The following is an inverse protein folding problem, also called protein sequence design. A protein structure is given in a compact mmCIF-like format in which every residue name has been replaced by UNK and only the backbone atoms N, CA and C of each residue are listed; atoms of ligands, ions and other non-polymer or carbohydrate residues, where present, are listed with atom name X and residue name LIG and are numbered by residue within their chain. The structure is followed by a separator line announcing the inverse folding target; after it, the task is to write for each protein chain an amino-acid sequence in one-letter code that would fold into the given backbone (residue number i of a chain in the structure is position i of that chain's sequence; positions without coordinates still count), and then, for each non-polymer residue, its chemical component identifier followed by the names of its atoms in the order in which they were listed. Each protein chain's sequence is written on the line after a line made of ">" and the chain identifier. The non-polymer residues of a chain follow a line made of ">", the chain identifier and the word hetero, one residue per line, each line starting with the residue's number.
data_IF_803224401237
#
_entry.id   IF_803224401237
#
_cell.length_a   1.000
_cell.length_b   1.000
_cell.length_c   1.000
_cell.angle_alpha   90.00
_cell.angle_beta   90.00
_cell.angle_gamma   90.00
#
_symmetry.space_group_name_H-M   'P 1'
#
loop_
_entity.id
_entity.type
_entity.pdbx_description
1 polymer ?
#
# COMPACT_ATOMS: atom_id res chain seq x y z
N UNK A 1 -12.84 25.01 -23.00
CA UNK A 1 -12.86 23.44 -23.48
C UNK A 1 -13.90 23.05 -23.53
N UNK A 2 -14.15 21.88 -24.67
CA UNK A 2 -15.27 21.66 -24.79
C UNK A 2 -15.71 20.36 -23.89
N UNK A 3 -16.68 20.30 -24.09
CA UNK A 3 -17.53 19.17 -22.70
C UNK A 3 -16.45 17.92 -22.74
N UNK A 4 -16.06 17.22 -24.10
CA UNK A 4 -15.78 16.15 -24.47
C UNK A 4 -14.31 15.77 -23.99
N UNK A 5 -13.45 16.99 -24.20
CA UNK A 5 -12.08 17.37 -23.91
C UNK A 5 -12.29 17.19 -22.05
N UNK A 6 -13.37 18.08 -21.48
CA UNK A 6 -13.31 18.30 -20.09
C UNK A 6 -13.74 16.53 -19.10
N UNK A 7 -14.91 15.70 -20.53
CA UNK A 7 -14.90 14.65 -19.60
C UNK A 7 -13.94 13.70 -19.49
N UNK A 8 -13.15 13.91 -20.69
CA UNK A 8 -11.82 13.12 -20.86
C UNK A 8 -10.75 13.49 -19.77
N UNK A 9 -10.50 14.50 -19.26
CA UNK A 9 -9.61 15.08 -18.30
C UNK A 9 -10.11 14.67 -16.77
N UNK A 10 -11.47 14.64 -16.66
CA UNK A 10 -12.03 14.44 -15.44
C UNK A 10 -12.17 12.65 -15.26
N UNK A 11 -11.90 11.90 -16.19
CA UNK A 11 -11.61 10.38 -16.18
C UNK A 11 -10.81 9.99 -15.93
N UNK A 12 -9.69 10.88 -16.57
CA UNK A 12 -7.99 10.33 -16.26
C UNK A 12 -8.02 10.88 -15.08
N UNK A 13 -8.41 12.03 -14.99
CA UNK A 13 -7.49 12.75 -12.97
C UNK A 13 -8.80 11.51 -12.50
N UNK A 14 -9.80 11.04 -12.28
CA UNK A 14 -9.74 9.77 -11.33
C UNK A 14 -9.20 8.55 -11.59
N UNK A 15 -9.04 8.43 -12.37
CA UNK A 15 -8.25 6.99 -12.76
C UNK A 15 -7.33 7.38 -12.00
N UNK A 16 -6.26 8.40 -11.96
CA UNK A 16 -5.03 8.91 -10.95
C UNK A 16 -5.06 8.93 -9.77
N UNK A 17 -6.17 8.81 -9.61
CA UNK A 17 -6.63 9.25 -7.70
C UNK A 17 -6.95 7.85 -7.14
N UNK A 18 -7.42 7.28 -8.12
CA UNK A 18 -7.67 5.17 -8.13
C UNK A 18 -6.72 4.60 -7.85
N UNK A 19 -5.60 5.13 -8.62
CA UNK A 19 -4.26 4.17 -8.89
C UNK A 19 -3.56 4.61 -7.29
N UNK A 20 -3.35 6.07 -7.05
CA UNK A 20 -2.60 6.59 -6.15
C UNK A 20 -3.51 6.11 -4.60
N UNK A 21 -4.71 5.61 -4.31
CA UNK A 21 -5.17 5.50 -3.60
C UNK A 21 -4.63 3.70 -2.99
N UNK A 22 -4.66 3.02 -4.20
CA UNK A 22 -4.47 1.72 -4.49
C UNK A 22 -2.64 1.45 -4.24
N UNK A 23 -2.27 2.29 -4.87
CA UNK A 23 -0.28 2.32 -4.47
C UNK A 23 0.19 2.17 -2.81
N UNK A 24 -1.00 3.12 -1.96
CA UNK A 24 -0.95 3.87 -0.70
C UNK A 24 -1.45 2.76 0.03
N UNK A 25 -2.71 1.74 -0.51
CA UNK A 25 -3.13 0.59 0.48
C UNK A 25 -2.50 -0.24 0.56
N UNK A 26 -1.60 -0.52 -0.97
CA UNK A 26 -0.43 -1.95 -0.84
C UNK A 26 0.70 -0.95 0.17
N UNK A 27 1.29 -0.12 -0.17
CA UNK A 27 2.37 0.28 0.69
C UNK A 27 1.87 -0.02 2.32
N UNK A 28 0.80 0.58 2.65
CA UNK A 28 0.23 -0.10 4.22
C UNK A 28 0.51 -1.09 4.34
N UNK A 29 -0.14 -2.20 3.29
CA UNK A 29 0.12 -3.32 3.67
C UNK A 29 1.39 -4.53 3.75
N UNK A 30 2.40 -3.89 3.17
CA UNK A 30 3.39 -4.20 3.28
C UNK A 30 4.52 -3.67 4.01
N UNK A 31 3.83 -2.78 4.62
CA UNK A 31 4.64 -2.11 6.17
C UNK A 31 4.19 -3.14 7.04
N UNK A 32 2.47 -3.20 7.52
CA UNK A 32 2.00 -3.96 8.39
C UNK A 32 2.46 -5.38 8.34
N UNK A 33 2.95 -6.22 7.18
CA UNK A 33 2.82 -7.53 6.89
C UNK A 33 4.98 -7.31 7.26
N UNK A 34 5.27 -6.26 6.84
CA UNK A 34 7.31 -6.47 7.48
C UNK A 34 7.13 -6.28 8.85
N UNK A 35 6.24 -5.35 10.14
CA UNK A 35 6.08 -5.28 11.49
C UNK A 35 5.96 -6.45 11.86
N UNK A 36 4.93 -7.43 11.10
CA UNK A 36 4.53 -8.63 11.53
C UNK A 36 6.05 -9.63 11.41
N UNK A 37 6.86 -9.92 10.58
CA UNK A 37 7.79 -10.59 9.72
C UNK A 37 8.95 -10.23 11.14
N UNK A 38 9.19 -8.89 11.31
CA UNK A 38 9.94 -8.93 12.33
C UNK A 38 10.03 -8.59 13.65
N UNK A 39 8.35 -8.75 14.20
CA UNK A 39 8.17 -9.51 15.59
C UNK A 39 7.84 -10.87 15.72
N UNK A 40 7.90 -11.60 14.77
CA UNK A 40 7.67 -13.13 14.37
C UNK A 40 9.27 -13.56 14.68
N UNK A 41 10.40 -12.81 13.70
CA UNK A 41 11.99 -13.08 13.78
C UNK A 41 11.84 -12.82 14.96
N UNK A 42 11.75 -11.78 15.91
CA UNK A 42 12.43 -11.47 17.22
C UNK A 42 12.02 -12.65 18.29
N UNK A 43 10.66 -12.91 18.35
CA UNK A 43 9.91 -14.14 18.98
C UNK A 43 10.79 -15.64 18.25
N UNK A 44 10.63 -15.85 17.30
CA UNK A 44 11.73 -16.87 17.10
C UNK A 44 13.25 -16.89 17.61
N UNK A 45 14.08 -16.18 17.36
CA UNK A 45 15.52 -15.65 18.23
C UNK A 45 15.28 -15.71 19.46
N UNK A 46 14.42 -15.07 20.44
CA UNK A 46 14.33 -15.30 21.72
C UNK A 46 14.32 -17.02 22.29
N UNK A 47 13.02 -17.46 21.30
CA UNK A 47 12.73 -18.81 22.11
C UNK A 47 13.53 -19.78 21.78
N UNK A 48 14.45 -19.43 20.02
CA UNK A 48 16.04 -20.28 20.09
C UNK A 48 17.11 -19.75 21.63
N UNK A 49 17.16 -18.91 21.95
CA UNK A 49 18.21 -18.40 22.85
C UNK A 49 17.47 -18.77 24.02
N UNK A 50 16.26 -19.24 24.67
CA UNK A 50 15.85 -19.27 25.99
C UNK A 50 16.07 -21.04 25.91
N UNK A 51 16.27 -21.67 24.69
CA UNK A 51 16.82 -23.32 24.76
C UNK A 51 17.88 -23.32 25.16
#
# INVERSE_FOLDING_TARGET
>A
MDKKTQALVEQYARSLVEVAFEQDAVSTIQEEVRQILTVFAETNLKTFLSH
#
